data_IF_146961909794
#
_entry.id   IF_146961909794
#
_cell.length_a   1.000
_cell.length_b   1.000
_cell.length_c   1.000
_cell.angle_alpha   90.00
_cell.angle_beta   90.00
_cell.angle_gamma   90.00
#
_symmetry.space_group_name_H-M   'P 1'
#
loop_
_entity.id
_entity.type
_entity.pdbx_description
1 polymer ?
#
# COMPACT_ATOMS: atom_id res chain seq x y z
N UNK A 1 22.43 -36.47 -38.72
CA UNK A 1 21.90 -34.93 -38.70
C UNK A 1 20.93 -35.38 -39.83
N UNK A 2 20.79 -35.62 -40.33
CA UNK A 2 19.12 -36.08 -41.43
C UNK A 2 18.09 -36.42 -41.32
N UNK A 3 18.32 -37.81 -40.19
CA UNK A 3 17.23 -38.50 -39.31
C UNK A 3 17.47 -37.93 -38.05
N UNK A 4 17.30 -37.52 -37.91
CA UNK A 4 16.81 -36.61 -35.95
C UNK A 4 15.80 -35.90 -36.78
N UNK A 5 16.33 -34.92 -37.94
CA UNK A 5 14.82 -33.86 -38.41
C UNK A 5 14.01 -34.49 -39.04
N UNK A 6 13.75 -35.72 -39.57
CA UNK A 6 12.53 -36.43 -39.57
C UNK A 6 11.77 -36.49 -38.63
N UNK A 7 11.74 -37.32 -37.77
CA UNK A 7 12.01 -37.98 -36.53
C UNK A 7 10.58 -36.63 -35.71
N UNK A 8 11.23 -35.12 -35.96
CA UNK A 8 10.59 -34.23 -35.23
C UNK A 8 9.50 -33.52 -36.12
N UNK A 9 9.43 -33.93 -37.33
CA UNK A 9 8.56 -33.66 -38.17
C UNK A 9 7.38 -34.90 -38.07
N UNK A 10 7.12 -36.04 -37.87
CA UNK A 10 5.93 -36.75 -37.53
C UNK A 10 5.66 -36.72 -36.39
N UNK A 11 6.17 -35.83 -35.19
CA UNK A 11 5.79 -35.72 -33.78
C UNK A 11 4.79 -34.87 -34.18
N UNK A 12 4.65 -33.79 -34.90
CA UNK A 12 4.21 -32.52 -35.15
C UNK A 12 2.72 -32.73 -36.16
N UNK A 13 2.62 -33.93 -36.86
CA UNK A 13 1.52 -34.21 -37.69
C UNK A 13 1.02 -35.54 -37.14
N UNK A 14 1.46 -36.03 -36.20
CA UNK A 14 0.49 -37.18 -35.29
C UNK A 14 -0.41 -36.61 -34.25
N UNK A 15 0.13 -34.74 -33.79
CA UNK A 15 -0.93 -34.29 -32.87
C UNK A 15 -2.14 -33.44 -33.75
N UNK A 16 -1.84 -33.43 -34.78
CA UNK A 16 -2.92 -32.26 -35.58
C UNK A 16 -4.32 -33.20 -35.86
N UNK A 17 -4.22 -34.59 -35.87
CA UNK A 17 -5.84 -35.20 -36.51
C UNK A 17 -6.39 -35.63 -35.51
N UNK A 18 -6.65 -34.89 -34.21
CA UNK A 18 -7.62 -35.03 -32.64
C UNK A 18 -8.46 -34.21 -32.78
N UNK A 19 -8.93 -33.35 -33.32
CA UNK A 19 -9.99 -32.59 -33.34
C UNK A 19 -10.98 -32.31 -34.52
N UNK A 20 -11.51 -33.52 -34.64
CA UNK A 20 -12.75 -33.52 -35.43
C UNK A 20 -13.94 -34.22 -35.11
N UNK A 21 -15.20 -34.28 -34.80
CA UNK A 21 -16.13 -34.53 -34.18
C UNK A 21 -17.11 -35.07 -32.78
N UNK A 22 -17.38 -33.97 -31.69
CA UNK A 22 -18.82 -34.96 -32.09
C UNK A 22 -19.04 -33.52 -30.99
N UNK A 23 -20.04 -32.61 -32.00
CA UNK A 23 -21.36 -32.01 -31.57
C UNK A 23 -22.09 -32.45 -29.98
N UNK A 24 -21.98 -31.69 -28.90
CA UNK A 24 -22.80 -31.59 -27.78
C UNK A 24 -22.44 -30.31 -26.70
N UNK A 25 -23.54 -30.09 -26.41
CA UNK A 25 -23.45 -29.10 -25.41
C UNK A 25 -22.35 -28.75 -24.82
N UNK A 26 -21.39 -27.52 -24.86
CA UNK A 26 -20.68 -27.02 -23.89
C UNK A 26 -20.84 -26.33 -22.81
N UNK A 27 -21.22 -26.91 -21.70
CA UNK A 27 -21.28 -26.41 -20.58
C UNK A 27 -19.74 -25.83 -20.14
N UNK A 28 -19.40 -24.52 -20.38
CA UNK A 28 -18.37 -23.74 -20.02
C UNK A 28 -18.21 -23.42 -18.45
N UNK A 29 -17.17 -24.56 -17.96
CA UNK A 29 -16.89 -24.79 -17.03
C UNK A 29 -15.91 -24.01 -16.53
N UNK A 30 -16.15 -23.03 -15.88
CA UNK A 30 -15.38 -21.62 -15.41
C UNK A 30 -13.76 -22.47 -15.19
N UNK A 31 -12.68 -22.02 -16.17
CA UNK A 31 -11.02 -22.58 -15.69
C UNK A 31 -10.94 -21.89 -14.29
N UNK A 32 -10.54 -22.90 -13.18
CA UNK A 32 -10.33 -22.84 -11.67
C UNK A 32 -9.33 -21.16 -12.06
N UNK A 33 -10.29 -20.70 -11.43
CA UNK A 33 -9.94 -18.97 -10.95
C UNK A 33 -8.59 -19.49 -9.87
N UNK A 34 -7.51 -19.22 -10.44
CA UNK A 34 -6.14 -19.00 -9.45
C UNK A 34 -6.40 -18.43 -8.41
N UNK A 35 -6.88 -19.47 -7.32
CA UNK A 35 -6.98 -18.67 -5.88
C UNK A 35 -5.38 -17.49 -5.64
N UNK A 36 -5.56 -16.35 -5.76
CA UNK A 36 -4.70 -15.33 -4.95
C UNK A 36 -4.73 -16.50 -3.30
N UNK A 37 -3.84 -17.23 -3.60
CA UNK A 37 -3.13 -17.54 -2.44
C UNK A 37 -2.12 -16.64 -1.89
N UNK A 38 -2.56 -15.38 -1.03
CA UNK A 38 -1.30 -14.70 -0.25
C UNK A 38 -0.61 -15.51 -0.33
N UNK A 39 0.04 -15.73 -0.66
CA UNK A 39 1.53 -16.61 0.14
C UNK A 39 1.62 -15.71 1.54
N UNK A 40 1.42 -15.96 2.59
CA UNK A 40 1.76 -15.26 3.58
C UNK A 40 3.43 -16.19 3.80
N UNK A 41 4.18 -15.00 3.37
CA UNK A 41 5.51 -14.67 3.44
C UNK A 41 5.89 -14.90 4.99
N UNK A 42 6.38 -16.57 5.05
CA UNK A 42 6.95 -16.79 6.32
C UNK A 42 8.38 -16.72 6.53
N UNK A 43 9.20 -15.60 6.67
CA UNK A 43 10.62 -15.29 7.21
C UNK A 43 11.14 -16.27 7.64
N UNK A 44 10.81 -17.24 8.38
CA UNK A 44 10.77 -17.69 9.65
C UNK A 44 11.03 -19.16 9.17
N UNK A 45 10.67 -19.78 7.78
CA UNK A 45 10.81 -21.32 7.01
C UNK A 45 11.89 -20.71 5.85
N UNK A 46 11.82 -19.40 5.20
CA UNK A 46 12.43 -19.18 4.04
C UNK A 46 13.65 -18.28 4.69
N UNK A 47 14.00 -17.54 5.26
CA UNK A 47 15.10 -17.01 6.05
C UNK A 47 16.52 -17.66 6.16
N UNK A 48 17.45 -17.62 5.75
CA UNK A 48 18.59 -17.85 6.32
C UNK A 48 18.87 -17.83 8.13
N UNK A 49 19.17 -18.08 9.01
CA UNK A 49 19.28 -18.11 10.18
C UNK A 49 20.03 -16.54 10.62
N UNK A 50 20.79 -16.09 10.17
CA UNK A 50 21.43 -14.86 10.09
C UNK A 50 20.34 -13.33 10.03
N UNK A 51 19.12 -14.08 8.54
CA UNK A 51 18.55 -13.21 8.28
C UNK A 51 17.40 -13.19 8.92
N UNK A 52 16.87 -14.44 9.60
CA UNK A 52 15.81 -14.34 11.07
C UNK A 52 16.20 -13.84 12.08
N UNK A 53 17.54 -14.12 12.80
CA UNK A 53 17.50 -13.56 13.78
C UNK A 53 17.56 -12.01 13.98
N UNK A 54 17.95 -10.95 13.07
CA UNK A 54 17.62 -9.69 12.27
C UNK A 54 16.28 -9.23 12.39
N UNK A 55 15.41 -10.09 11.56
CA UNK A 55 13.70 -9.70 11.84
C UNK A 55 13.71 -10.30 12.81
N UNK A 56 13.80 -10.90 13.96
CA UNK A 56 13.36 -10.98 15.16
C UNK A 56 13.21 -10.18 16.24
N UNK A 57 14.91 -9.46 16.24
CA UNK A 57 15.24 -8.35 16.62
C UNK A 57 14.27 -6.88 16.25
N UNK A 58 13.68 -6.83 15.01
CA UNK A 58 12.99 -5.85 14.12
C UNK A 58 11.52 -6.09 15.32
N UNK A 59 11.36 -7.41 15.04
CA UNK A 59 9.53 -7.86 15.32
C UNK A 59 9.68 -7.79 16.95
N UNK A 60 10.53 -8.29 17.50
CA UNK A 60 10.33 -8.77 19.28
C UNK A 60 11.30 -7.22 19.84
N UNK A 61 12.29 -6.79 19.96
CA UNK A 61 12.84 -6.04 20.42
C UNK A 61 12.58 -4.42 19.74
N UNK A 62 12.46 -3.77 18.57
CA UNK A 62 12.08 -2.98 17.54
C UNK A 62 10.56 -2.48 17.93
N UNK A 63 9.81 -3.57 18.03
CA UNK A 63 8.58 -3.62 17.86
C UNK A 63 7.71 -2.72 16.61
N UNK A 64 8.66 -3.51 15.34
CA UNK A 64 8.38 -2.86 13.92
C UNK A 64 6.97 -3.68 13.37
N UNK A 65 5.94 -3.36 13.02
CA UNK A 65 4.63 -4.30 12.78
C UNK A 65 5.26 -5.41 11.51
N UNK A 66 4.36 -6.60 11.64
CA UNK A 66 4.79 -7.41 10.82
C UNK A 66 5.07 -6.56 9.31
N UNK A 67 4.24 -6.30 9.18
CA UNK A 67 3.97 -5.83 7.51
C UNK A 67 5.77 -4.85 7.20
N UNK A 68 6.07 -4.61 7.81
CA UNK A 68 7.50 -3.53 7.56
C UNK A 68 8.47 -5.00 7.78
N UNK A 69 8.59 -5.85 9.02
CA UNK A 69 9.55 -6.80 8.88
C UNK A 69 9.13 -7.74 7.26
N UNK A 70 7.69 -7.83 7.15
CA UNK A 70 7.84 -9.01 5.61
C UNK A 70 9.02 -7.75 4.99
N UNK A 71 8.32 -6.79 4.72
CA UNK A 71 9.20 -5.66 3.94
C UNK A 71 10.67 -5.89 3.66
N UNK A 72 11.09 -5.68 4.94
CA UNK A 72 12.74 -5.75 5.48
C UNK A 72 13.16 -7.21 4.58
N UNK A 73 12.63 -8.18 5.22
CA UNK A 73 12.68 -9.76 4.01
C UNK A 73 13.09 -9.58 3.01
N UNK A 74 11.34 -9.13 2.68
CA UNK A 74 11.96 -9.08 0.93
C UNK A 74 12.75 -8.31 0.20
N UNK A 75 13.26 -7.12 0.56
CA UNK A 75 14.53 -6.44 0.38
C UNK A 75 15.53 -6.90 0.40
N UNK A 76 15.91 -7.51 1.61
CA UNK A 76 16.87 -8.76 1.87
C UNK A 76 17.14 -9.78 0.72
N UNK A 77 16.11 -10.47 0.85
CA UNK A 77 16.07 -11.84 -0.33
C UNK A 77 16.52 -11.37 -1.39
N UNK A 78 15.73 -10.22 -1.83
CA UNK A 78 16.24 -9.95 -3.48
C UNK A 78 17.71 -9.56 -3.54
N UNK A 79 18.06 -8.45 -3.00
CA UNK A 79 19.39 -8.16 -2.83
C UNK A 79 20.48 -9.33 -2.27
N UNK A 80 20.06 -10.88 -1.75
CA UNK A 80 21.03 -11.95 -1.66
C UNK A 80 20.87 -12.72 -3.00
N UNK A 81 19.77 -12.47 -3.07
CA UNK A 81 19.62 -13.51 -4.49
C UNK A 81 20.26 -12.64 -5.71
N UNK A 82 20.57 -11.34 -5.45
CA UNK A 82 21.17 -11.02 -6.75
C UNK A 82 23.07 -11.02 -6.46
N UNK A 83 23.03 -10.83 -5.38
CA UNK A 83 24.62 -11.30 -4.88
C UNK A 83 24.91 -12.54 -5.28
N UNK A 84 24.20 -13.85 -5.15
CA UNK A 84 24.44 -15.32 -4.99
C UNK A 84 24.71 -15.32 -6.76
N UNK A 85 23.29 -14.12 -7.55
CA UNK A 85 23.63 -14.82 -9.05
C UNK A 85 24.64 -14.30 -9.81
N UNK A 86 25.15 -13.15 -8.94
CA UNK A 86 26.40 -12.66 -9.59
C UNK A 86 27.66 -13.30 -9.34
N UNK A 87 27.73 -13.81 -8.27
CA UNK A 87 29.22 -14.48 -8.05
C UNK A 87 28.97 -16.31 -8.61
N UNK A 88 28.03 -16.58 -8.79
CA UNK A 88 28.12 -18.17 -9.82
C UNK A 88 27.55 -17.75 -10.83
N UNK A 89 28.19 -18.21 -11.57
CA UNK A 89 27.60 -18.32 -12.98
C UNK A 89 26.90 -19.46 -13.69
N UNK A 90 26.58 -20.67 -12.38
CA UNK A 90 25.56 -21.62 -12.60
C UNK A 90 24.10 -20.84 -12.76
N UNK A 91 24.08 -19.69 -12.04
CA UNK A 91 23.02 -19.39 -11.85
C UNK A 91 22.35 -17.91 -12.50
N UNK A 92 23.43 -17.89 -13.74
CA UNK A 92 22.79 -16.94 -14.24
C UNK A 92 21.63 -17.03 -15.33
N UNK A 93 21.06 -17.95 -16.03
CA UNK A 93 19.67 -18.46 -16.30
C UNK A 93 19.00 -18.23 -15.66
N UNK A 94 18.62 -18.52 -14.40
CA UNK A 94 17.94 -18.89 -13.73
C UNK A 94 17.34 -17.46 -13.28
N UNK A 95 15.77 -17.20 -12.97
CA UNK A 95 15.00 -16.16 -12.95
C UNK A 95 15.07 -15.93 -11.25
N UNK A 96 15.92 -14.53 -10.88
CA UNK A 96 16.02 -13.86 -9.44
C UNK A 96 15.53 -14.82 -8.55
N UNK A 97 13.66 -14.91 -8.81
CA UNK A 97 12.71 -15.39 -7.99
C UNK A 97 13.16 -16.68 -7.55
N UNK A 98 13.38 -17.47 -8.42
CA UNK A 98 13.88 -19.16 -8.17
C UNK A 98 14.97 -19.31 -7.46
N UNK A 99 15.95 -18.26 -7.07
CA UNK A 99 17.17 -18.24 -6.46
C UNK A 99 16.81 -18.23 -4.74
N UNK A 100 17.47 -19.38 -4.72
CA UNK A 100 17.21 -19.73 -2.64
C UNK A 100 18.42 -19.32 -2.15
N UNK A 101 17.89 -18.73 -1.21
CA UNK A 101 18.65 -17.97 -0.03
C UNK A 101 19.48 -18.81 1.29
N UNK A 102 18.19 -20.10 1.47
CA UNK A 102 18.44 -20.77 2.46
C UNK A 102 20.03 -20.87 3.22
N UNK A 103 20.93 -20.85 2.08
CA UNK A 103 21.78 -21.86 2.39
C UNK A 103 23.00 -20.63 2.65
N UNK A 104 22.61 -19.16 2.49
CA UNK A 104 23.47 -17.75 2.74
C UNK A 104 24.24 -18.13 4.52
N UNK A 105 25.44 -17.73 4.79
CA UNK A 105 25.89 -17.94 5.82
C UNK A 105 26.32 -16.76 6.56
N UNK A 106 27.01 -16.65 7.43
CA UNK A 106 27.91 -15.17 7.80
C UNK A 106 29.26 -15.06 6.93
N UNK A 107 30.18 -16.15 6.57
CA UNK A 107 30.86 -15.73 5.55
C UNK A 107 30.65 -15.35 4.14
N UNK A 108 29.51 -15.46 3.52
CA UNK A 108 28.86 -15.39 2.52
C UNK A 108 28.35 -13.83 2.63
N UNK A 109 27.80 -13.14 3.71
CA UNK A 109 27.17 -12.00 4.13
C UNK A 109 28.50 -10.88 4.45
N UNK A 110 29.47 -11.46 5.45
CA UNK A 110 30.60 -10.60 5.54
C UNK A 110 31.96 -10.69 4.47
N UNK A 111 31.57 -11.00 3.50
CA UNK A 111 32.11 -11.31 1.86
C UNK A 111 31.61 -9.94 0.66
N UNK A 112 30.46 -9.33 1.46
CA UNK A 112 29.52 -8.80 0.31
C UNK A 112 30.82 -7.47 0.45
N UNK A 113 30.85 -7.15 -0.63
CA UNK A 113 31.72 -5.15 -1.14
C UNK A 113 30.89 -4.33 -1.52
N UNK A 114 31.76 -3.05 -0.98
CA UNK A 114 30.41 -1.84 -1.52
C UNK A 114 30.74 -2.18 -3.16
N UNK A 115 31.59 -2.80 -4.20
CA UNK A 115 31.16 -2.75 -4.94
C UNK A 115 29.99 -3.66 -5.70
N UNK A 116 29.32 -4.77 -4.78
CA UNK A 116 28.78 -5.44 -5.06
C UNK A 116 27.15 -4.57 -4.74
N UNK A 117 26.99 -4.12 -3.40
CA UNK A 117 26.03 -2.76 -3.28
C UNK A 117 26.43 -2.19 -4.93
N UNK A 118 27.04 -1.17 -5.29
CA UNK A 118 26.64 -0.53 -6.44
C UNK A 118 26.16 -0.97 -7.48
N UNK A 119 26.77 -2.90 -8.08
CA UNK A 119 26.09 -3.70 -8.72
C UNK A 119 24.57 -3.68 -8.53
N UNK A 120 24.38 -3.71 -7.58
CA UNK A 120 22.91 -4.23 -6.94
C UNK A 120 22.01 -2.57 -7.18
N UNK A 121 22.79 -1.77 -6.56
CA UNK A 121 21.84 -0.78 -7.02
C UNK A 121 21.37 0.01 -8.46
N UNK A 122 22.37 -0.32 -9.19
CA UNK A 122 23.05 -0.06 -10.63
C UNK A 122 21.50 -1.10 -11.22
N UNK A 123 21.52 -2.54 -11.02
CA UNK A 123 20.40 -3.63 -11.41
C UNK A 123 18.90 -2.94 -10.97
N UNK A 124 18.77 -2.18 -9.55
CA UNK A 124 17.72 -1.80 -9.47
C UNK A 124 17.24 -0.75 -10.01
N UNK A 125 18.51 0.06 -10.67
CA UNK A 125 17.99 1.68 -11.79
C UNK A 125 17.89 1.26 -12.65
N UNK A 126 18.16 -0.19 -13.72
CA UNK A 126 18.05 -0.12 -14.92
C UNK A 126 17.91 -1.38 -15.57
N UNK A 127 17.99 -2.77 -14.96
CA UNK A 127 17.41 -3.80 -15.26
C UNK A 127 16.42 -4.63 -14.65
N UNK A 128 16.26 -4.21 -13.14
CA UNK A 128 14.81 -4.88 -12.70
C UNK A 128 13.88 -4.60 -13.63
N UNK A 129 13.35 -5.69 -14.10
CA UNK A 129 11.39 -5.36 -14.63
C UNK A 129 10.47 -4.89 -13.37
N UNK A 130 9.63 -3.64 -13.74
CA UNK A 130 8.36 -3.03 -13.15
C UNK A 130 7.24 -4.35 -13.54
N UNK A 131 6.71 -4.79 -12.50
CA UNK A 131 5.26 -5.73 -12.66
C UNK A 131 5.42 -6.77 -14.13
N UNK A 132 5.65 -7.68 -13.51
CA UNK A 132 5.96 -9.10 -14.07
C UNK A 132 4.95 -9.12 -15.10
N UNK A 133 3.63 -8.38 -14.74
CA UNK A 133 2.26 -9.60 -14.99
C UNK A 133 1.89 -8.49 -15.58
N UNK A 134 2.17 -7.23 -16.01
CA UNK A 134 1.58 -6.01 -16.72
C UNK A 134 1.69 -5.94 -18.22
N UNK A 135 0.87 -5.22 -18.75
CA UNK A 135 0.76 -5.13 -19.86
C UNK A 135 2.12 -3.99 -20.54
N UNK A 136 2.04 -3.10 -19.51
CA UNK A 136 3.34 -1.96 -19.54
C UNK A 136 4.18 -2.21 -18.46
N UNK A 137 5.72 -3.04 -18.87
CA UNK A 137 6.72 -3.08 -18.35
C UNK A 137 7.60 -2.08 -18.44
N UNK A 138 7.88 -1.42 -17.27
CA UNK A 138 8.81 -1.00 -17.09
C UNK A 138 10.06 -0.97 -16.57
N UNK A 139 11.46 -0.37 -17.36
CA UNK A 139 12.71 -1.11 -16.00
C UNK A 139 12.94 0.12 -15.24
N UNK A 140 14.10 -0.73 -14.47
CA UNK A 140 14.13 0.30 -13.29
C UNK A 140 12.93 0.44 -11.80
N UNK A 141 13.49 0.18 -10.81
CA UNK A 141 12.33 1.38 -9.65
C UNK A 141 12.86 2.87 -9.85
N UNK A 142 11.95 3.60 -9.34
CA UNK A 142 12.17 4.39 -9.20
C UNK A 142 13.13 5.21 -7.75
N UNK A 143 13.61 6.09 -7.65
CA UNK A 143 14.43 6.53 -6.75
C UNK A 143 14.25 6.39 -4.88
N UNK A 144 12.80 6.72 -5.25
CA UNK A 144 12.21 6.38 -3.35
C UNK A 144 12.32 4.95 -2.94
N UNK A 145 12.26 4.18 -3.93
CA UNK A 145 11.71 2.65 -3.66
C UNK A 145 13.53 1.77 -3.58
N UNK A 146 14.49 2.50 -4.28
CA UNK A 146 15.49 2.45 -4.49
C UNK A 146 16.64 2.64 -3.07
N UNK A 147 16.14 3.80 -2.39
CA UNK A 147 16.54 4.72 -1.23
C UNK A 147 15.88 3.54 -0.18
N UNK A 148 14.65 3.47 -0.38
CA UNK A 148 14.37 2.29 0.94
C UNK A 148 15.30 1.38 0.94
N UNK A 149 15.18 0.62 -0.22
CA UNK A 149 16.15 -0.80 -0.53
C UNK A 149 17.46 -0.79 0.47
N UNK A 150 18.08 0.24 -0.26
CA UNK A 150 19.64 0.56 0.55
C UNK A 150 19.50 0.98 1.88
N UNK A 151 18.09 1.75 2.49
CA UNK A 151 17.86 1.70 4.26
C UNK A 151 18.19 0.49 4.99
N UNK A 152 17.35 -0.68 3.90
CA UNK A 152 16.87 -1.88 4.66
C UNK A 152 18.46 -2.57 4.78
N UNK A 153 18.80 -2.55 3.96
CA UNK A 153 20.43 -3.40 3.58
C UNK A 153 21.41 -2.68 4.72
N UNK A 154 21.29 -1.48 4.49
CA UNK A 154 21.92 -0.45 5.89
C UNK A 154 21.86 -1.05 7.53
N UNK A 155 20.42 -1.16 7.67
CA UNK A 155 19.83 -1.49 8.63
C UNK A 155 20.69 -2.88 9.47
N UNK A 156 20.34 -3.45 8.30
CA UNK A 156 20.80 -4.73 8.20
C UNK A 156 22.48 -5.04 8.93
N UNK A 157 23.42 -4.32 8.38
CA UNK A 157 24.82 -4.76 7.86
C UNK A 157 25.05 -4.02 9.67
N UNK A 158 24.33 -2.62 10.20
CA UNK A 158 24.40 -1.64 11.26
C UNK A 158 24.14 -2.84 12.39
N UNK A 159 23.04 -3.97 12.42
CA UNK A 159 22.65 -4.53 13.51
C UNK A 159 23.84 -5.76 13.48
N UNK A 160 24.28 -6.32 12.17
CA UNK A 160 25.82 -7.13 12.59
C UNK A 160 26.89 -6.39 12.74
N UNK A 161 27.26 -5.07 12.55
CA UNK A 161 28.59 -4.29 13.10
C UNK A 161 28.15 -4.08 14.62
N UNK A 162 27.43 -3.53 14.61
CA UNK A 162 27.15 -2.62 15.61
C UNK A 162 26.53 -3.02 17.16
N UNK A 163 25.73 -4.34 16.91
CA UNK A 163 24.57 -4.99 17.91
C UNK A 163 24.96 -6.37 17.90
N UNK A 164 25.46 -7.39 17.29
CA UNK A 164 25.71 -8.58 17.82
C UNK A 164 27.32 -8.82 16.97
N UNK A 165 27.98 -7.72 16.35
CA UNK A 165 29.34 -8.13 16.54
C UNK A 165 29.75 -9.01 15.45
N UNK A 166 28.84 -9.18 14.31
CA UNK A 166 29.74 -10.53 14.06
C UNK A 166 30.23 -10.42 12.58
N UNK A 167 30.35 -8.79 12.25
CA UNK A 167 30.69 -8.46 10.81
C UNK A 167 31.93 -7.28 11.12
N UNK A 168 32.93 -7.26 10.94
CA UNK A 168 33.54 -6.00 11.17
C UNK A 168 33.55 -4.44 10.67
N UNK A 169 33.31 -4.62 9.23
CA UNK A 169 32.87 -3.36 8.88
C UNK A 169 31.59 -3.64 7.83
N UNK A 170 30.87 -2.28 7.78
CA UNK A 170 29.66 -2.33 7.72
C UNK A 170 29.42 -1.88 6.01
N UNK A 171 29.81 -2.70 5.02
CA UNK A 171 29.93 -2.21 3.54
C UNK A 171 28.68 -1.12 2.69
N UNK A 172 28.06 -0.47 3.70
CA UNK A 172 26.92 0.59 3.37
C UNK A 172 27.57 1.80 3.97
N UNK A 173 28.22 1.85 4.83
CA UNK A 173 28.54 2.86 5.93
C UNK A 173 28.83 4.40 5.20
N UNK A 174 29.48 4.14 4.11
CA UNK A 174 29.34 5.70 3.73
C UNK A 174 29.10 5.50 2.60
N UNK A 175 27.86 4.91 1.69
CA UNK A 175 27.08 5.25 0.71
C UNK A 175 26.29 6.19 0.91
N UNK A 176 26.05 7.20 -0.31
CA UNK A 176 24.98 8.04 0.26
C UNK A 176 23.80 7.56 -0.68
N UNK A 177 22.31 7.74 0.38
CA UNK A 177 21.12 7.54 -0.05
C UNK A 177 20.57 8.53 -1.48
N UNK A 178 20.07 7.88 -2.31
CA UNK A 178 19.67 8.51 -3.48
C UNK A 178 18.95 9.71 -3.12
N UNK A 179 19.73 10.53 -3.69
CA UNK A 179 18.48 12.08 -3.49
C UNK A 179 17.19 12.41 -3.82
N UNK A 180 16.51 12.17 -3.17
CA UNK A 180 15.03 12.57 -3.53
C UNK A 180 14.67 13.54 -4.12
N UNK A 181 14.14 13.77 -5.49
CA UNK A 181 13.56 15.15 -5.59
C UNK A 181 12.40 15.39 -4.89
N UNK A 182 12.64 16.64 -4.19
CA UNK A 182 11.44 17.04 -3.68
C UNK A 182 10.39 17.63 -4.52
N UNK A 183 9.42 17.16 -4.93
CA UNK A 183 8.41 17.55 -5.53
C UNK A 183 7.07 18.17 -4.81
N UNK A 184 6.78 19.38 -5.06
CA UNK A 184 5.40 19.68 -4.24
C UNK A 184 4.83 18.69 -4.24
N UNK A 185 4.10 18.88 -2.90
CA UNK A 185 2.93 17.98 -2.67
C UNK A 185 1.92 18.13 -3.74
N UNK A 186 1.31 17.28 -4.78
CA UNK A 186 -0.13 17.66 -5.37
C UNK A 186 -1.25 17.16 -4.61
N UNK A 187 -1.99 17.82 -4.47
CA UNK A 187 -3.41 18.46 -3.56
C UNK A 187 -4.67 18.63 -4.39
N UNK A 188 -5.38 18.02 -4.51
CA UNK A 188 -6.97 18.97 -5.09
C UNK A 188 -7.19 19.77 -4.50
N UNK A 189 -7.77 21.24 -5.56
CA UNK A 189 -8.22 22.28 -5.30
C UNK A 189 -9.38 22.09 -4.69
N UNK A 190 -10.55 23.65 -3.83
CA UNK A 190 -12.14 23.05 -3.60
C UNK A 190 -12.91 22.89 -4.67
N UNK A 191 -12.97 23.54 -5.92
CA UNK A 191 -13.42 22.92 -7.14
C UNK A 191 -13.47 21.48 -7.25
N UNK A 192 -12.13 20.87 -7.40
CA UNK A 192 -11.85 19.55 -7.53
C UNK A 192 -12.56 18.50 -6.96
N UNK A 193 -12.20 18.91 -5.56
CA UNK A 193 -13.00 18.21 -4.30
C UNK A 193 -14.35 18.05 -4.17
N UNK A 194 -15.20 19.40 -4.69
CA UNK A 194 -16.21 19.30 -5.03
C UNK A 194 -16.68 18.39 -6.69
N UNK A 195 -16.20 18.56 -7.81
CA UNK A 195 -16.65 17.89 -8.61
C UNK A 195 -16.08 16.33 -8.38
N UNK A 196 -15.19 15.62 -7.43
CA UNK A 196 -15.30 14.38 -7.05
C UNK A 196 -16.02 14.21 -6.42
N UNK A 197 -16.61 14.69 -5.51
CA UNK A 197 -18.17 14.65 -4.69
C UNK A 197 -19.29 14.44 -5.26
N UNK A 198 -19.64 15.11 -6.46
CA UNK A 198 -20.66 15.24 -7.34
C UNK A 198 -20.07 14.08 -8.51
N UNK A 199 -19.43 13.46 -8.58
CA UNK A 199 -19.11 12.44 -9.63
C UNK A 199 -19.69 10.83 -9.18
N UNK A 200 -20.45 10.93 -7.72
CA UNK A 200 -20.50 9.75 -7.16
C UNK A 200 -21.58 9.19 -7.73
N UNK A 201 -22.03 7.86 -8.40
CA UNK A 201 -23.13 7.78 -8.75
C UNK A 201 -23.29 6.19 -8.42
N UNK A 202 -24.28 5.58 -8.95
CA UNK A 202 -24.31 4.19 -8.62
C UNK A 202 -24.48 3.79 -7.60
N UNK A 203 -24.57 2.11 -7.44
CA UNK A 203 -25.06 1.00 -6.37
C UNK A 203 -24.91 1.19 -4.94
N UNK A 204 -23.41 2.27 -5.36
CA UNK A 204 -22.89 1.95 -3.82
C UNK A 204 -22.41 3.40 -3.70
N UNK A 205 -23.37 4.58 -4.19
CA UNK A 205 -23.04 6.08 -4.12
C UNK A 205 -23.07 6.20 -2.46
N UNK A 206 -23.66 5.96 -1.98
CA UNK A 206 -24.22 6.55 -0.51
C UNK A 206 -22.62 6.25 0.62
N UNK A 207 -22.13 4.72 0.17
CA UNK A 207 -20.66 4.10 0.94
C UNK A 207 -19.65 5.20 0.49
N UNK A 208 -19.83 5.03 -1.06
CA UNK A 208 -18.45 6.18 -1.85
C UNK A 208 -18.32 7.12 -1.81
N UNK A 209 -19.40 8.19 -1.25
CA UNK A 209 -19.44 9.75 -1.11
C UNK A 209 -18.92 9.65 0.60
N UNK A 210 -19.69 8.76 1.10
CA UNK A 210 -19.51 8.79 2.39
C UNK A 210 -17.70 8.71 3.21
N UNK A 211 -17.15 7.66 2.01
CA UNK A 211 -15.94 7.69 1.98
C UNK A 211 -15.19 8.85 1.72
N UNK A 212 -15.06 9.02 0.46
CA UNK A 212 -14.55 10.42 -0.28
C UNK A 212 -15.18 11.68 0.94
N UNK A 213 -16.38 12.02 1.11
CA UNK A 213 -16.18 13.12 2.37
C UNK A 213 -15.22 13.02 3.86
N UNK A 214 -15.14 11.86 4.07
CA UNK A 214 -14.33 11.22 5.78
C UNK A 214 -12.74 11.52 5.02
N UNK A 215 -12.47 11.55 3.98
CA UNK A 215 -10.93 11.57 3.26
C UNK A 215 -10.69 12.99 3.44
N UNK A 216 -11.64 13.90 2.56
CA UNK A 216 -11.41 15.18 2.33
C UNK A 216 -11.71 16.29 3.43
N UNK A 217 -12.41 15.78 4.45
CA UNK A 217 -12.84 16.32 5.95
C UNK A 217 -12.19 16.27 7.19
N UNK A 218 -11.89 14.68 7.27
CA UNK A 218 -11.00 14.23 8.61
C UNK A 218 -9.42 14.06 8.25
N UNK A 219 -9.19 13.48 6.81
CA UNK A 219 -7.99 13.44 6.75
C UNK A 219 -7.75 11.80 6.88
N UNK A 220 -8.51 11.06 7.15
CA UNK A 220 -7.73 9.18 7.42
C UNK A 220 -7.21 9.14 6.35
N UNK A 221 -6.31 8.14 6.90
CA UNK A 221 -5.38 7.14 6.35
C UNK A 221 -6.46 6.28 5.30
N UNK A 222 -6.05 5.30 4.99
CA UNK A 222 -6.92 3.88 4.18
C UNK A 222 -6.82 3.21 5.21
N UNK A 223 -5.92 2.81 6.23
CA UNK A 223 -5.83 1.64 7.00
C UNK A 223 -6.59 2.35 8.05
N UNK A 224 -7.15 3.69 8.77
CA UNK A 224 -7.60 3.89 9.51
C UNK A 224 -9.34 3.95 9.19
N UNK A 225 -9.25 3.92 8.08
CA UNK A 225 -10.99 4.75 7.33
C UNK A 225 -11.25 2.78 7.41
N UNK A 226 -10.63 1.39 6.69
CA UNK A 226 -10.75 0.62 6.77
C UNK A 226 -11.06 -0.17 8.01
N UNK A 227 -10.37 0.00 8.93
CA UNK A 227 -10.33 -0.03 10.16
C UNK A 227 -11.64 -0.22 11.06
N UNK A 228 -12.32 1.00 10.26
CA UNK A 228 -13.54 1.44 11.42
C UNK A 228 -14.59 0.74 11.30
N UNK A 229 -15.08 0.72 12.75
CA UNK A 229 -16.41 -0.02 13.15
C UNK A 229 -17.42 0.93 13.94
N UNK A 230 -18.79 0.86 13.32
CA UNK A 230 -19.94 1.34 13.47
C UNK A 230 -20.08 1.85 15.67
N UNK A 231 -19.45 1.00 16.33
CA UNK A 231 -19.03 1.74 17.75
C UNK A 231 -18.14 2.66 18.07
N UNK A 232 -16.99 2.60 16.89
CA UNK A 232 -16.45 3.68 17.10
C UNK A 232 -16.70 5.14 16.40
N UNK A 233 -17.93 5.18 16.14
CA UNK A 233 -18.78 6.92 16.09
C UNK A 233 -19.59 6.70 17.37
N UNK A 234 -18.95 7.90 17.61
CA UNK A 234 -19.93 8.55 19.13
C UNK A 234 -20.54 10.27 19.13
N UNK A 235 -21.61 10.22 19.17
CA UNK A 235 -22.28 11.42 18.37
C UNK A 235 -21.62 12.06 17.18
N UNK A 236 -21.01 13.03 17.68
CA UNK A 236 -20.41 14.08 16.13
C UNK A 236 -19.09 13.70 16.68
N UNK A 237 -18.53 12.49 17.09
CA UNK A 237 -16.96 11.82 16.71
C UNK A 237 -16.77 10.72 16.53
N UNK A 238 -15.17 10.09 15.99
CA UNK A 238 -15.27 9.14 15.66
C UNK A 238 -13.90 8.53 16.21
N UNK A 239 -13.71 7.49 16.97
CA UNK A 239 -12.89 7.21 17.21
C UNK A 239 -11.53 6.60 16.87
N UNK A 240 -10.59 6.67 16.11
CA UNK A 240 -9.26 6.30 15.21
C UNK A 240 -8.31 5.56 15.64
N UNK A 241 -7.99 4.72 15.56
CA UNK A 241 -7.02 3.98 15.78
C UNK A 241 -5.58 3.96 14.80
N UNK A 242 -4.64 4.65 15.54
CA UNK A 242 -3.62 4.85 14.20
C UNK A 242 -2.63 3.77 14.59
N UNK A 243 -1.28 4.52 14.14
CA UNK A 243 -0.17 3.45 13.74
C UNK A 243 0.49 3.47 15.57
N UNK A 244 1.01 2.00 15.64
CA UNK A 244 1.30 1.72 17.13
C UNK A 244 0.26 2.08 18.29
N UNK A 245 -1.02 1.84 18.00
CA UNK A 245 -1.77 1.29 18.67
C UNK A 245 -2.46 2.82 19.43
N UNK A 246 -2.27 4.10 19.41
CA UNK A 246 -2.38 5.33 19.32
C UNK A 246 -3.88 5.30 19.03
N UNK A 247 -4.72 5.91 19.85
CA UNK A 247 -6.20 6.54 19.96
C UNK A 247 -6.52 7.83 19.71
N UNK A 248 -6.86 8.43 18.76
CA UNK A 248 -7.11 9.62 18.67
C UNK A 248 -9.14 10.04 18.18
N UNK A 249 -9.36 11.16 18.70
CA UNK A 249 -11.09 11.14 18.51
C UNK A 249 -10.93 12.47 17.26
N UNK A 250 -11.90 11.76 16.54
CA UNK A 250 -11.98 13.31 15.34
C UNK A 250 -13.17 13.64 15.15
N UNK A 251 -13.48 15.24 15.31
CA UNK A 251 -14.93 15.37 15.56
C UNK A 251 -15.05 15.59 13.89
N UNK A 252 -16.52 15.15 13.97
CA UNK A 252 -17.02 15.71 12.35
C UNK A 252 -18.11 16.61 12.36
N UNK A 253 -18.10 17.16 11.20
CA UNK A 253 -18.36 18.20 10.76
C UNK A 253 -20.02 18.04 9.84
N UNK A 254 -21.15 18.84 9.98
CA UNK A 254 -22.07 18.70 9.22
C UNK A 254 -21.84 17.84 8.14
N UNK A 255 -21.12 18.13 7.16
CA UNK A 255 -21.22 17.15 6.00
C UNK A 255 -20.46 15.62 6.30
N UNK A 256 -20.00 15.60 7.19
CA UNK A 256 -19.52 14.08 8.11
C UNK A 256 -20.23 13.51 8.44
N UNK A 257 -21.54 14.32 9.28
CA UNK A 257 -22.51 13.63 9.44
C UNK A 257 -23.78 13.01 8.66
N UNK A 258 -23.95 14.25 8.15
CA UNK A 258 -24.96 13.71 6.83
C UNK A 258 -24.44 12.84 6.02
N UNK A 259 -23.25 12.43 5.42
CA UNK A 259 -22.78 11.18 4.74
C UNK A 259 -22.58 10.04 5.72
N UNK A 260 -22.65 10.13 6.73
CA UNK A 260 -22.28 9.11 7.53
C UNK A 260 -23.74 8.59 7.78
N UNK A 261 -24.79 9.53 8.08
CA UNK A 261 -26.61 9.22 8.14
C UNK A 261 -27.05 8.29 7.27
N UNK A 262 -26.72 9.14 6.05
CA UNK A 262 -27.12 8.89 4.82
C UNK A 262 -27.29 7.38 4.28
N UNK A 263 -25.33 6.63 4.70
CA UNK A 263 -24.94 5.56 4.68
C UNK A 263 -25.27 4.32 5.71
N UNK A 264 -25.33 4.82 6.65
CA UNK A 264 -25.64 4.01 7.61
C UNK A 264 -27.52 3.42 7.59
N UNK A 265 -28.09 4.43 6.94
CA UNK A 265 -29.54 3.94 6.57
C UNK A 265 -29.93 3.03 5.37
N UNK A 266 -28.88 2.96 4.33
CA UNK A 266 -28.64 1.74 3.60
C UNK A 266 -27.72 0.58 3.49
N UNK A 267 -27.15 0.96 5.03
CA UNK A 267 -25.45 -0.33 5.35
C UNK A 267 -27.16 -1.29 5.64
N UNK A 268 -26.74 -2.28 4.89
CA UNK A 268 -27.37 -3.58 5.50
C UNK A 268 -26.21 -4.47 6.89
N UNK A 269 -27.29 -5.20 7.51
CA UNK A 269 -26.90 -5.48 8.69
C UNK A 269 -26.08 -6.89 8.27
N UNK A 270 -25.03 -6.98 8.41
CA UNK A 270 -24.30 -8.03 8.60
C UNK A 270 -23.66 -9.29 9.45
N UNK A 271 -23.82 -10.75 9.88
CA UNK A 271 -23.18 -11.31 10.70
C UNK A 271 -22.09 -11.63 10.63
N UNK A 272 -21.19 -12.41 11.73
CA UNK A 272 -20.07 -12.64 11.46
C UNK A 272 -18.51 -11.86 12.04
N UNK A 273 -17.74 -12.53 11.62
CA UNK A 273 -16.55 -11.63 11.93
C UNK A 273 -16.51 -10.34 12.03
N UNK A 274 -16.57 -9.77 10.64
CA UNK A 274 -17.07 -8.32 9.80
C UNK A 274 -18.09 -7.51 10.55
N UNK A 275 -19.15 -8.08 11.27
CA UNK A 275 -20.17 -7.70 12.01
C UNK A 275 -19.88 -6.18 12.38
N UNK A 276 -19.36 -5.69 13.19
CA UNK A 276 -19.34 -4.30 13.66
C UNK A 276 -18.57 -3.22 12.39
N UNK A 277 -18.18 -3.97 11.16
CA UNK A 277 -17.39 -3.05 10.17
C UNK A 277 -18.23 -1.63 9.58
N UNK A 278 -17.40 -0.92 10.16
CA UNK A 278 -18.50 0.34 9.47
C UNK A 278 -18.67 0.06 7.94
N UNK A 279 -18.08 -0.09 7.05
CA UNK A 279 -17.43 0.28 5.14
C UNK A 279 -17.97 -1.21 4.63
N UNK A 280 -18.80 -1.43 4.20
CA UNK A 280 -18.90 -2.90 3.34
C UNK A 280 -18.37 -2.81 2.32
N UNK A 281 -17.98 -4.18 1.62
CA UNK A 281 -17.66 -4.36 0.44
C UNK A 281 -18.63 -4.85 -0.23
N UNK A 282 -19.23 -5.23 -2.05
CA UNK A 282 -20.21 -5.44 -2.24
C UNK A 282 -20.49 -6.88 -1.90
N UNK A 283 -19.46 -7.68 -1.64
CA UNK A 283 -19.81 -9.43 -0.53
C UNK A 283 -19.66 -8.89 0.47
N UNK A 284 -20.58 -7.87 1.00
CA UNK A 284 -21.35 -7.57 2.38
C UNK A 284 -19.64 -8.11 3.70
N UNK A 285 -18.64 -7.67 3.33
CA UNK A 285 -17.49 -8.16 4.02
C UNK A 285 -16.67 -6.75 4.15
N UNK A 286 -15.91 -6.69 5.66
CA UNK A 286 -15.08 -5.72 5.52
C UNK A 286 -14.49 -4.98 4.35
N UNK A 287 -14.62 -3.42 3.74
CA UNK A 287 -13.85 -3.29 3.31
C UNK A 287 -12.44 -3.14 2.95
N UNK A 288 -12.21 -4.04 1.47
CA UNK A 288 -10.20 -3.70 1.87
C UNK A 288 -9.86 -2.44 1.29
N UNK A 289 -8.47 -1.88 1.40
CA UNK A 289 -7.40 -1.39 1.08
C UNK A 289 -7.52 -1.49 0.00
N UNK A 290 -7.77 -2.32 -1.00
CA UNK A 290 -7.54 -2.52 -2.77
C UNK A 290 -8.83 -1.79 -2.85
N UNK A 291 -10.04 -2.42 -2.41
CA UNK A 291 -11.28 -2.29 -3.11
C UNK A 291 -11.61 -0.38 -2.92
N UNK A 292 -11.10 0.22 -1.89
CA UNK A 292 -11.33 1.76 -1.36
C UNK A 292 -10.03 2.33 -2.63
N UNK A 293 -9.22 1.56 -2.65
CA UNK A 293 -8.00 2.75 -3.82
C UNK A 293 -8.82 2.46 -5.16
N UNK A 294 -9.14 1.22 -5.91
CA UNK A 294 -9.96 1.17 -7.10
C UNK A 294 -10.98 2.02 -7.08
N UNK A 295 -11.86 2.25 -6.07
CA UNK A 295 -13.27 2.85 -5.73
C UNK A 295 -12.56 4.62 -6.07
N UNK A 296 -11.44 4.84 -5.25
CA UNK A 296 -11.22 6.31 -5.08
C UNK A 296 -10.54 6.51 -6.87
N UNK A 297 -9.64 5.77 -7.47
CA UNK A 297 -9.27 5.70 -9.10
C UNK A 297 -10.28 5.96 -9.32
N UNK A 298 -11.25 5.18 -9.29
CA UNK A 298 -12.49 5.53 -10.41
C UNK A 298 -13.47 6.64 -10.29
N UNK A 299 -13.56 6.96 -9.15
CA UNK A 299 -14.25 8.81 -8.72
C UNK A 299 -13.34 9.54 -9.66
N UNK A 300 -12.49 9.63 -9.50
CA UNK A 300 -11.48 10.98 -10.04
C UNK A 300 -11.42 10.34 -11.35
N UNK A 301 -11.06 9.64 -12.09
CA UNK A 301 -11.37 9.72 -13.26
C UNK A 301 -12.83 10.40 -13.96
N UNK A 302 -13.95 9.66 -13.10
CA UNK A 302 -15.48 10.31 -13.62
C UNK A 302 -15.50 11.45 -13.53
N UNK A 303 -14.76 12.42 -12.62
CA UNK A 303 -14.82 13.66 -11.81
C UNK A 303 -13.66 14.15 -13.23
N UNK A 304 -12.74 13.65 -14.13
CA UNK A 304 -12.16 13.89 -15.31
C UNK A 304 -10.48 14.23 -14.46
N UNK A 305 -10.12 14.24 -13.74
CA UNK A 305 -9.36 14.09 -12.52
C UNK A 305 -8.25 13.05 -13.21
N UNK A 306 -7.17 13.71 -13.39
CA UNK A 306 -6.04 12.36 -13.48
C UNK A 306 -5.63 11.17 -12.37
N UNK A 307 -6.34 9.68 -12.36
CA UNK A 307 -5.76 8.97 -11.48
C UNK A 307 -4.47 8.30 -11.42
N UNK A 308 -4.09 8.52 -12.10
CA UNK A 308 -2.26 8.26 -12.05
C UNK A 308 -1.48 9.40 -10.62
N UNK A 309 -2.23 10.47 -10.79
CA UNK A 309 -1.58 11.34 -9.82
C UNK A 309 -1.90 11.71 -8.81
N UNK A 310 -3.23 10.97 -8.82
CA UNK A 310 -4.21 10.98 -7.23
C UNK A 310 -4.59 9.45 -6.67
N UNK A 311 -4.28 9.29 -5.01
CA UNK A 311 -4.61 8.78 -4.79
C UNK A 311 -5.28 8.85 -2.70
N UNK A 312 -5.85 8.08 -2.10
CA UNK A 312 -6.12 8.20 -0.94
C UNK A 312 -5.47 9.01 0.08
N UNK A 313 -4.32 8.83 -0.28
CA UNK A 313 -3.02 9.58 0.35
C UNK A 313 -2.97 11.43 0.21
N UNK A 314 -3.23 11.53 -1.08
CA UNK A 314 -3.16 12.92 -1.68
C UNK A 314 -4.62 13.16 -1.14
N UNK A 315 -5.83 12.65 -0.83
CA UNK A 315 -7.12 13.08 -0.19
C UNK A 315 -6.84 13.48 0.86
N UNK A 316 -5.85 12.91 1.78
CA UNK A 316 -5.47 13.31 2.91
C UNK A 316 -4.62 14.86 3.19
N UNK A 317 -3.59 14.29 1.89
CA UNK A 317 -2.72 15.73 1.94
C UNK A 317 -3.90 17.04 1.42
N UNK A 318 -4.77 16.87 0.51
CA UNK A 318 -6.02 17.39 0.18
C UNK A 318 -6.71 18.27 1.52
N UNK A 319 -7.22 17.53 2.32
CA UNK A 319 -7.72 17.60 3.71
C UNK A 319 -7.10 19.10 4.51
N UNK A 320 -5.96 18.39 4.70
CA UNK A 320 -4.63 18.94 5.34
C UNK A 320 -4.26 20.38 5.19
N UNK A 321 -4.41 20.62 3.44
CA UNK A 321 -4.50 21.71 2.75
C UNK A 321 -5.06 22.58 3.08
N UNK A 322 -6.57 22.10 2.44
CA UNK A 322 -7.88 23.08 2.53
C UNK A 322 -7.92 23.56 4.12
N UNK A 323 -7.50 23.05 4.74
CA UNK A 323 -7.56 23.22 6.55
C UNK A 323 -6.55 24.76 6.76
N UNK A 324 -5.68 24.30 6.34
CA UNK A 324 -4.28 25.55 6.54
C UNK A 324 -4.57 26.78 5.57
N UNK A 325 -5.18 26.41 4.30
CA UNK A 325 -6.03 27.50 3.65
C UNK A 325 -6.72 28.32 3.85
N UNK A 326 -7.78 27.88 4.83
CA UNK A 326 -9.15 28.55 5.44
C UNK A 326 -8.72 28.61 7.19
N UNK A 327 -7.51 29.25 7.47
CA UNK A 327 -7.08 29.65 8.46
C UNK A 327 -6.76 28.48 9.90
N UNK A 328 -6.89 27.37 9.77
CA UNK A 328 -6.86 26.15 10.61
C UNK A 328 -5.32 26.33 11.48
N UNK A 329 -5.22 26.69 12.00
CA UNK A 329 -3.54 26.37 12.74
C UNK A 329 -2.76 24.90 12.48
N UNK A 330 -1.45 25.08 12.24
CA UNK A 330 -0.86 23.70 11.95
C UNK A 330 -0.78 22.44 13.11
N UNK A 331 -0.75 23.27 14.28
CA UNK A 331 -0.70 22.26 15.59
C UNK A 331 -2.68 21.65 15.32
N UNK A 332 -3.58 22.08 15.07
CA UNK A 332 -4.53 21.59 14.89
C UNK A 332 -4.31 20.81 14.08
N UNK A 333 -4.11 21.05 12.78
CA UNK A 333 -3.92 19.97 12.00
C UNK A 333 -3.06 19.03 11.77
N UNK A 334 -2.04 19.42 12.57
CA UNK A 334 -1.86 17.60 13.01
C UNK A 334 -1.94 16.66 13.80
N UNK A 335 -2.56 17.45 14.70
CA UNK A 335 -2.94 16.72 15.44
C UNK A 335 -4.38 16.10 15.14
N UNK A 336 -5.36 16.39 14.54
CA UNK A 336 -6.78 16.19 13.40
C UNK A 336 -5.86 14.87 12.58
N UNK A 337 -4.81 15.66 11.79
CA UNK A 337 -4.05 13.62 10.93
C UNK A 337 -3.37 12.73 11.51
N UNK A 338 -3.04 13.35 13.00
CA UNK A 338 -2.39 12.36 14.31
C UNK A 338 -0.65 12.08 13.52
N UNK A 339 0.14 12.99 13.11
CA UNK A 339 1.36 13.09 12.38
C UNK A 339 2.17 12.85 13.61
N UNK A 340 2.69 11.63 14.01
CA UNK A 340 4.04 11.15 15.16
C UNK A 340 5.06 11.97 15.27
N UNK A 341 5.47 12.74 14.37
CA UNK A 341 6.89 13.87 14.33
C UNK A 341 6.78 15.12 14.91
N UNK A 342 6.83 14.98 16.05
CA UNK A 342 7.18 16.43 16.73
C UNK A 342 8.58 15.86 17.53
N UNK A 343 9.98 16.20 17.11
CA UNK A 343 10.94 16.00 17.97
C UNK A 343 10.69 16.90 18.73
N UNK A 344 10.20 16.90 19.54
CA UNK A 344 10.39 17.74 21.18
C UNK A 344 9.76 16.98 22.05
N UNK A 345 9.87 16.75 23.30
CA UNK A 345 9.72 16.09 24.85
C UNK A 345 9.14 17.76 24.76
N UNK A 346 7.96 17.87 24.67
CA UNK A 346 6.68 19.37 25.03
C UNK A 346 5.97 18.35 25.30
N UNK A 347 5.88 17.83 26.80
CA UNK A 347 4.43 18.24 27.59
C UNK A 347 3.55 18.94 27.06
N UNK A 348 2.64 18.23 25.54
CA UNK A 348 1.47 19.37 25.60
C UNK A 348 0.62 19.44 26.44
N UNK A 349 0.13 20.25 27.18
CA UNK A 349 -1.33 20.41 27.32
C UNK A 349 -1.87 20.42 26.92
N UNK A 350 -3.11 19.79 27.23
CA UNK A 350 -4.71 19.32 26.26
C UNK A 350 -4.82 20.27 25.43
N UNK A 351 -4.85 20.61 23.94
CA UNK A 351 -5.04 21.71 23.12
C UNK A 351 -7.23 21.27 23.32
N UNK A 352 -7.76 21.81 23.54
CA UNK A 352 -8.92 21.94 23.93
C UNK A 352 -9.85 21.55 22.86
N UNK A 353 -10.82 20.64 23.57
CA UNK A 353 -11.57 20.14 22.31
C UNK A 353 -12.28 20.95 21.34
N UNK A 354 -12.41 22.05 22.04
CA UNK A 354 -13.19 23.22 21.10
C UNK A 354 -12.28 23.92 20.17
N UNK A 355 -10.91 23.97 19.98
CA UNK A 355 -9.55 24.18 19.11
C UNK A 355 -10.21 22.83 17.84
N UNK A 356 -10.50 21.42 17.87
CA UNK A 356 -10.44 20.72 17.12
C UNK A 356 -11.69 20.50 16.23
N UNK A 357 -12.73 20.78 17.31
CA UNK A 357 -14.26 21.54 16.54
C UNK A 357 -14.01 22.30 15.49
N UNK A 358 -13.79 23.77 15.82
CA UNK A 358 -13.31 24.38 15.18
C UNK A 358 -12.86 24.32 14.09
N UNK A 359 -11.53 23.40 14.05
CA UNK A 359 -10.59 22.96 12.80
C UNK A 359 -11.81 22.30 11.81
N UNK A 360 -12.30 21.22 12.32
CA UNK A 360 -13.79 20.63 11.44
C UNK A 360 -14.49 21.49 10.88
N UNK A 361 -14.81 22.12 11.37
CA UNK A 361 -15.84 22.83 11.10
C UNK A 361 -15.32 24.27 9.97
N UNK A 362 -13.99 24.73 10.27
CA UNK A 362 -13.10 25.33 9.45
C UNK A 362 -12.82 24.90 8.17
N UNK A 363 -12.98 23.28 7.89
CA UNK A 363 -13.18 22.61 6.32
C UNK A 363 -13.94 23.23 5.47
N UNK A 364 -13.93 23.92 4.45
CA UNK A 364 -14.87 24.46 3.11
C UNK A 364 -15.90 23.52 2.59
N UNK A 365 -15.34 22.25 2.94
CA UNK A 365 -16.54 21.41 2.49
C UNK A 365 -17.39 21.08 3.76
N UNK A 366 -17.42 21.33 5.01
CA UNK A 366 -18.19 21.07 6.12
C UNK A 366 -19.76 21.02 5.69
N UNK A 367 -20.18 22.25 4.92
CA UNK A 367 -21.82 22.08 4.76
C UNK A 367 -22.03 21.71 3.40
N UNK A 368 -21.09 20.89 2.89
CA UNK A 368 -21.58 20.33 1.63
C UNK A 368 -22.50 18.73 1.54
N UNK A 369 -23.66 19.09 0.85
CA UNK A 369 -24.63 18.29 0.85
C UNK A 369 -24.85 17.78 -0.54
N UNK A 370 -24.92 16.33 -0.44
CA UNK A 370 -25.06 15.86 -2.26
C UNK A 370 -26.02 16.70 -3.14
N UNK A 371 -26.05 16.82 -3.89
CA UNK A 371 -27.42 17.45 -5.17
C UNK A 371 -28.04 16.50 -5.27
N UNK A 372 -29.45 16.73 -5.01
CA UNK A 372 -30.16 15.53 -5.82
C UNK A 372 -30.39 15.64 -7.18
N UNK A 373 -29.84 14.98 -7.60
CA UNK A 373 -29.80 14.55 -9.23
C UNK A 373 -30.81 14.58 -9.64
N UNK A 374 -32.27 15.68 -10.20
CA UNK A 374 -33.71 15.20 -10.78
C UNK A 374 -33.18 14.22 -11.03
N UNK A 375 -34.30 12.94 -10.97
CA UNK A 375 -34.60 11.80 -12.39
C UNK A 375 -35.47 12.44 -13.18
N UNK A 376 -34.69 13.25 -14.23
CA UNK A 376 -35.78 13.13 -15.95
C UNK A 376 -36.24 11.92 -16.61
N UNK A 377 -36.47 11.40 -15.87
CA UNK A 377 -37.38 9.80 -16.67
C UNK A 377 -38.95 10.40 -17.04
N UNK A 378 -38.93 11.97 -18.14
CA UNK A 378 -39.98 11.33 -19.26
C UNK A 378 -39.61 10.93 -20.23
#
# INVERSE_FOLDING_TARGET
MREEAKGRIQAIEQNKNFVQFRGGQTSKEPLPRKSFQIFMINYRTEAPPILRDFLAYHETVKAHSKQTVDEYFLDLRNFFRYIKQTRNSSLSDLALDEIDIADIDLDFVAAVTLTDIYGYMTYLSRDRVQHQNSQTSGYGLNTSSRARKLATIRSFYNYLTNKVHLVRENPVKDIDSPKLKKTLPKYLTLDQSVELLDSVDGKNQERDYCILTLFLNCGLRISELVGLNIRDIQGESIRVLGKGNKVRILYLNDACLDALNRYLAVRRPIAGRDAGALFLSSRNERISRSTVHAMVKKRLAAAGIDESEYSSHKLRHTAATLMLQNGVDVRAVQEVLGHDHLNTTQIYTHIDNESLRIAAKANPLSHMKKSKKQDDSQ
#
